data_IF_778177109252
#
_entry.id   IF_778177109252
#
_cell.length_a   1.000
_cell.length_b   1.000
_cell.length_c   1.000
_cell.angle_alpha   90.00
_cell.angle_beta   90.00
_cell.angle_gamma   90.00
#
_symmetry.space_group_name_H-M   'P 1'
#
loop_
_entity.id
_entity.type
_entity.pdbx_description
1 polymer ?
#
# COMPACT_ATOMS: atom_id res chain seq x y z
N UNK A 1 -74.08 28.38 -39.63
CA UNK A 1 -72.88 28.99 -38.50
C UNK A 1 -72.10 27.43 -37.37
N UNK A 2 -71.29 27.51 -38.30
CA UNK A 2 -70.79 26.16 -37.54
C UNK A 2 -70.04 26.53 -36.68
N UNK A 3 -70.20 25.35 -35.29
CA UNK A 3 -69.15 25.71 -33.97
C UNK A 3 -68.04 25.31 -33.75
N UNK A 4 -66.81 25.24 -33.87
CA UNK A 4 -65.06 25.42 -33.92
C UNK A 4 -65.19 24.39 -32.94
N UNK A 5 -65.12 22.79 -33.16
CA UNK A 5 -64.42 21.66 -32.42
C UNK A 5 -63.69 21.78 -31.94
N UNK A 6 -63.01 22.12 -30.70
CA UNK A 6 -62.12 22.80 -29.78
C UNK A 6 -61.34 21.35 -29.42
N UNK A 7 -60.69 20.80 -29.91
CA UNK A 7 -59.67 19.81 -30.01
C UNK A 7 -58.34 20.07 -28.82
N UNK A 8 -58.79 19.40 -27.74
CA UNK A 8 -57.91 19.41 -26.78
C UNK A 8 -56.73 18.48 -26.47
N UNK A 9 -55.66 18.47 -26.48
CA UNK A 9 -54.50 17.84 -26.46
C UNK A 9 -54.09 17.45 -25.36
N UNK A 10 -54.74 16.58 -24.84
CA UNK A 10 -54.52 15.58 -23.47
C UNK A 10 -53.27 14.91 -23.56
N UNK A 11 -51.77 15.49 -24.23
CA UNK A 11 -50.55 14.83 -23.99
C UNK A 11 -50.13 14.94 -22.63
N UNK A 12 -50.45 14.56 -21.80
CA UNK A 12 -49.57 14.54 -20.56
C UNK A 12 -47.80 13.85 -20.68
N UNK A 13 -46.70 14.76 -21.16
CA UNK A 13 -45.20 14.33 -20.61
C UNK A 13 -45.12 13.69 -19.41
N UNK A 14 -45.66 12.40 -19.01
CA UNK A 14 -45.17 11.53 -18.10
C UNK A 14 -43.78 11.36 -18.09
N UNK A 15 -43.04 12.15 -17.51
CA UNK A 15 -41.26 11.75 -17.14
C UNK A 15 -41.37 10.66 -16.18
N UNK A 16 -40.84 9.75 -16.92
CA UNK A 16 -40.37 8.53 -15.78
C UNK A 16 -39.44 8.77 -14.83
N UNK A 17 -39.17 8.28 -13.61
CA UNK A 17 -38.38 8.47 -12.70
C UNK A 17 -36.72 7.98 -13.51
N UNK A 18 -35.88 9.31 -13.29
CA UNK A 18 -34.59 8.73 -13.42
C UNK A 18 -34.32 7.50 -12.44
N UNK A 19 -33.92 6.18 -12.60
CA UNK A 19 -33.82 5.46 -11.98
C UNK A 19 -32.06 5.49 -11.23
N UNK A 20 -32.45 5.78 -9.96
CA UNK A 20 -31.02 6.46 -8.97
C UNK A 20 -30.23 4.59 -9.12
N UNK A 21 -29.40 4.67 -9.70
CA UNK A 21 -28.75 3.23 -9.79
C UNK A 21 -27.90 3.35 -8.30
N UNK A 22 -28.46 2.19 -7.86
CA UNK A 22 -28.10 1.56 -6.00
C UNK A 22 -26.75 1.64 -6.08
N UNK A 23 -26.06 2.19 -5.24
CA UNK A 23 -24.66 1.97 -4.99
C UNK A 23 -24.21 0.79 -4.45
N UNK A 24 -23.96 -0.31 -5.96
CA UNK A 24 -23.50 -1.08 -5.71
C UNK A 24 -21.75 -0.51 -5.50
N UNK A 25 -20.80 -1.61 -4.69
CA UNK A 25 -19.50 -1.69 -4.92
C UNK A 25 -19.03 -1.57 -6.18
N UNK A 26 -18.27 -0.34 -6.73
CA UNK A 26 -17.59 -0.07 -7.89
C UNK A 26 -16.58 -1.20 -7.78
N UNK A 27 -16.23 -2.56 -8.20
CA UNK A 27 -15.22 -3.10 -8.70
C UNK A 27 -14.10 -2.23 -9.93
N UNK A 28 -15.31 -2.10 -11.03
CA UNK A 28 -14.43 -1.15 -11.53
C UNK A 28 -13.50 0.04 -10.94
N UNK A 29 -13.63 0.68 -9.86
CA UNK A 29 -12.62 1.44 -9.44
C UNK A 29 -11.32 0.74 -9.13
N UNK A 30 -11.59 -0.29 -8.48
CA UNK A 30 -10.03 -1.58 -8.54
C UNK A 30 -9.77 -1.93 -9.66
N UNK A 31 -10.34 -2.18 -10.63
CA UNK A 31 -9.53 -2.29 -11.73
C UNK A 31 -8.82 -1.31 -12.66
N UNK A 32 -9.24 0.10 -12.45
CA UNK A 32 -8.83 0.80 -12.71
C UNK A 32 -7.46 1.84 -11.66
N UNK A 33 -7.45 0.76 -10.47
CA UNK A 33 -6.08 0.68 -9.68
C UNK A 33 -5.21 0.12 -10.63
N UNK A 34 -4.93 -0.85 -10.60
CA UNK A 34 -4.25 -1.64 -11.74
C UNK A 34 -3.58 -1.06 -12.35
N UNK A 35 -3.85 -0.53 -13.32
CA UNK A 35 -3.64 0.31 -14.71
C UNK A 35 -2.88 1.63 -14.26
N UNK A 36 -2.82 2.33 -13.00
CA UNK A 36 -2.37 3.08 -12.22
C UNK A 36 -1.06 2.95 -11.53
N UNK A 37 -0.46 1.85 -11.01
CA UNK A 37 0.56 1.17 -10.33
C UNK A 37 2.03 0.95 -11.64
N UNK A 38 3.04 2.24 -11.42
CA UNK A 38 4.60 2.19 -11.95
C UNK A 38 4.86 1.14 -11.91
N UNK A 39 5.43 0.67 -12.39
CA UNK A 39 6.47 -0.66 -12.39
C UNK A 39 7.15 -0.63 -11.24
N UNK A 40 7.25 -2.04 -10.54
CA UNK A 40 8.07 -2.32 -9.11
C UNK A 40 9.41 -1.92 -9.34
N UNK A 41 9.82 -1.24 -10.50
CA UNK A 41 11.33 -0.66 -10.87
C UNK A 41 11.68 0.29 -10.59
N UNK A 42 10.96 0.99 -11.36
CA UNK A 42 10.75 1.96 -11.94
C UNK A 42 10.27 3.29 -10.06
N UNK A 43 9.34 2.13 -9.02
CA UNK A 43 9.05 2.76 -7.78
C UNK A 43 10.34 2.35 -7.33
N UNK A 44 10.73 1.16 -7.22
CA UNK A 44 12.35 0.92 -6.51
C UNK A 44 13.14 1.90 -6.47
N UNK A 45 13.50 2.46 -8.16
CA UNK A 45 14.38 3.36 -8.55
C UNK A 45 14.25 4.99 -8.05
N UNK A 46 12.87 5.28 -8.17
CA UNK A 46 12.47 6.46 -7.53
C UNK A 46 13.15 6.86 -6.26
N UNK A 47 12.53 5.45 -5.33
CA UNK A 47 12.37 5.09 -4.00
C UNK A 47 14.35 5.37 -3.44
N UNK A 48 15.01 4.30 -4.46
CA UNK A 48 16.44 4.52 -4.50
C UNK A 48 17.25 5.62 -4.42
N UNK A 49 16.69 6.33 -5.72
CA UNK A 49 17.41 7.82 -5.30
C UNK A 49 17.10 8.99 -4.22
N UNK A 50 15.94 8.82 -3.45
CA UNK A 50 15.58 8.99 -2.42
C UNK A 50 16.13 8.06 -1.00
N UNK A 51 16.57 7.84 -1.37
CA UNK A 51 17.33 6.89 0.32
C UNK A 51 18.32 8.22 0.68
N UNK A 52 18.06 8.47 1.80
CA UNK A 52 18.92 9.31 2.67
C UNK A 52 20.18 8.70 2.98
N UNK A 53 21.09 9.08 3.34
CA UNK A 53 22.56 8.04 3.71
C UNK A 53 21.89 7.11 5.43
N UNK A 54 22.26 5.67 5.44
CA UNK A 54 21.86 5.52 6.54
C UNK A 54 22.79 5.53 7.87
N UNK A 55 24.18 6.06 7.54
CA UNK A 55 24.32 6.92 8.12
C UNK A 55 24.15 7.67 9.24
N UNK A 56 23.03 8.73 8.36
CA UNK A 56 22.87 10.00 9.30
C UNK A 56 21.37 9.41 9.54
N UNK A 57 20.74 8.41 9.26
CA UNK A 57 19.68 7.88 9.66
C UNK A 57 20.05 7.22 11.24
N UNK A 58 21.04 6.47 11.48
CA UNK A 58 21.43 5.98 12.61
C UNK A 58 22.48 6.42 13.57
N UNK A 59 22.58 7.99 12.85
CA UNK A 59 23.50 8.72 13.92
C UNK A 59 22.95 9.04 15.37
N UNK A 60 23.02 8.51 16.25
CA UNK A 60 22.45 8.77 17.38
C UNK A 60 22.91 9.41 18.00
N UNK A 61 24.09 10.71 17.99
CA UNK A 61 24.49 11.62 18.72
C UNK A 61 22.99 13.58 18.50
N UNK A 62 22.29 13.18 17.78
CA UNK A 62 21.02 14.11 17.32
C UNK A 62 20.32 13.04 18.57
N UNK A 63 20.00 12.49 19.11
CA UNK A 63 18.97 12.38 19.67
C UNK A 63 18.72 13.24 20.88
N UNK A 64 17.51 13.78 21.19
CA UNK A 64 17.56 14.54 22.09
C UNK A 64 16.21 14.67 23.01
N UNK A 65 15.96 14.51 24.03
CA UNK A 65 14.52 14.39 24.77
C UNK A 65 13.84 15.61 24.53
N UNK A 66 12.30 15.78 24.10
CA UNK A 66 11.60 17.42 24.24
C UNK A 66 10.84 17.28 25.42
N UNK A 67 10.75 18.52 25.62
CA UNK A 67 9.60 19.09 27.12
C UNK A 67 8.41 19.36 26.88
N UNK A 68 8.27 19.58 25.37
CA UNK A 68 6.84 20.00 24.94
C UNK A 68 6.07 18.61 24.09
N UNK A 69 4.82 18.34 24.23
CA UNK A 69 4.26 17.75 23.08
C UNK A 69 3.73 18.21 21.94
N UNK A 70 3.79 19.63 21.53
CA UNK A 70 3.68 19.91 20.36
C UNK A 70 5.09 19.97 19.69
N UNK A 71 5.80 19.97 20.62
CA UNK A 71 7.31 19.73 19.34
C UNK A 71 7.53 18.44 18.92
N UNK A 72 7.23 17.63 20.19
CA UNK A 72 7.13 16.40 19.43
C UNK A 72 6.67 15.87 18.17
N UNK A 73 5.40 16.26 18.52
CA UNK A 73 4.36 16.17 17.04
C UNK A 73 5.22 16.39 15.89
N UNK A 74 5.37 18.27 16.07
CA UNK A 74 6.12 18.63 14.88
C UNK A 74 7.20 17.85 14.25
N UNK A 75 8.50 17.50 15.12
CA UNK A 75 9.82 16.68 15.04
C UNK A 75 9.02 15.32 14.80
N UNK A 76 8.43 14.30 14.74
CA UNK A 76 7.71 13.37 14.30
C UNK A 76 7.19 13.39 13.17
N UNK A 77 6.61 14.31 12.21
CA UNK A 77 6.04 14.57 11.16
C UNK A 77 7.39 14.97 10.01
N UNK A 78 7.88 15.87 10.54
CA UNK A 78 9.02 16.28 9.77
C UNK A 78 10.12 15.14 9.54
N UNK A 79 10.26 14.24 10.89
CA UNK A 79 11.25 13.35 10.58
C UNK A 79 10.61 11.63 9.98
N UNK A 80 9.23 11.67 9.46
CA UNK A 80 8.58 10.83 8.94
C UNK A 80 8.60 11.28 7.40
N UNK A 81 8.54 12.81 6.74
CA UNK A 81 8.94 13.20 5.69
C UNK A 81 10.09 13.28 5.13
N UNK A 82 11.10 13.23 5.92
CA UNK A 82 12.52 13.35 5.42
C UNK A 82 13.23 12.06 5.66
N UNK A 83 12.67 10.61 6.60
CA UNK A 83 13.21 9.53 6.62
C UNK A 83 12.20 8.74 5.96
N UNK A 84 11.02 9.33 5.32
CA UNK A 84 10.19 7.93 4.35
C UNK A 84 10.87 6.94 3.70
N UNK A 85 11.64 7.12 3.24
CA UNK A 85 12.49 5.50 2.27
C UNK A 85 13.21 4.97 3.53
N UNK A 86 13.55 5.46 4.44
CA UNK A 86 14.42 4.36 5.19
C UNK A 86 13.35 3.78 6.11
N UNK A 87 12.51 4.23 6.77
CA UNK A 87 11.08 3.63 7.53
C UNK A 87 10.48 2.86 6.82
N UNK A 88 10.34 3.03 5.48
CA UNK A 88 9.71 1.86 4.49
C UNK A 88 10.41 0.53 4.68
N UNK A 89 11.97 0.74 4.12
CA UNK A 89 12.91 -0.46 3.93
C UNK A 89 12.65 -1.06 5.88
N UNK A 90 12.67 -0.24 7.05
CA UNK A 90 12.94 -0.60 7.69
C UNK A 90 11.68 -1.65 8.19
N UNK A 91 10.37 -1.13 7.97
CA UNK A 91 9.05 -1.55 7.54
C UNK A 91 9.42 -3.23 7.19
N UNK A 92 9.96 -2.85 5.44
CA UNK A 92 9.80 -3.66 4.31
C UNK A 92 10.60 -5.15 5.48
N UNK A 93 11.95 -4.91 6.29
CA UNK A 93 12.64 -5.83 7.01
C UNK A 93 11.81 -6.23 8.07
N UNK A 94 10.84 -5.82 8.51
CA UNK A 94 10.08 -6.24 9.94
C UNK A 94 9.35 -7.58 9.29
N UNK A 95 8.59 -6.58 8.08
CA UNK A 95 7.66 -7.90 7.20
C UNK A 95 8.35 -9.39 7.07
N UNK A 96 9.67 -9.30 6.78
CA UNK A 96 10.05 -10.06 5.72
C UNK A 96 10.59 -10.92 7.43
N UNK A 97 11.87 -9.84 8.12
CA UNK A 97 12.30 -10.96 9.32
C UNK A 97 11.00 -11.99 10.28
N UNK A 98 9.54 -11.08 10.19
CA UNK A 98 8.58 -11.79 10.96
C UNK A 98 7.83 -12.82 10.33
N UNK A 99 7.81 -13.12 8.78
CA UNK A 99 7.60 -14.36 7.79
C UNK A 99 8.56 -15.18 8.02
N UNK A 100 9.88 -15.09 7.91
CA UNK A 100 11.17 -15.94 8.38
C UNK A 100 10.89 -16.51 9.77
N UNK A 101 10.51 -15.75 10.79
CA UNK A 101 10.71 -16.54 11.76
C UNK A 101 8.80 -17.43 12.09
N UNK A 102 8.36 -17.19 11.27
CA UNK A 102 7.25 -17.92 11.38
C UNK A 102 7.24 -19.16 10.86
N UNK A 103 7.70 -20.56 11.10
CA UNK A 103 8.02 -21.72 10.61
C UNK A 103 6.14 -22.01 9.64
N UNK A 104 5.00 -21.79 10.31
CA UNK A 104 4.27 -22.53 9.48
C UNK A 104 3.62 -21.62 8.70
N UNK A 105 3.79 -20.34 8.23
CA UNK A 105 3.94 -19.42 6.97
C UNK A 105 5.00 -19.46 5.89
N UNK A 106 5.88 -19.92 6.57
CA UNK A 106 7.06 -20.43 5.59
C UNK A 106 7.01 -21.63 4.97
N UNK A 107 5.89 -22.56 5.61
CA UNK A 107 5.36 -23.82 4.54
C UNK A 107 4.61 -23.82 3.92
N UNK A 108 3.35 -22.98 4.13
CA UNK A 108 2.31 -22.27 3.30
C UNK A 108 2.98 -21.71 2.45
N UNK A 109 3.46 -20.38 2.22
CA UNK A 109 4.26 -20.09 1.08
C UNK A 109 4.95 -20.81 0.29
N UNK A 110 6.04 -21.14 0.75
CA UNK A 110 6.64 -22.60 0.38
C UNK A 110 5.75 -23.58 -0.95
N UNK A 111 5.24 -23.65 -0.10
CA UNK A 111 3.88 -24.67 -0.61
C UNK A 111 3.49 -23.88 -1.95
N UNK A 112 3.00 -23.00 -1.39
CA UNK A 112 2.18 -22.20 -2.79
C UNK A 112 3.56 -21.70 -4.02
N UNK A 113 4.61 -20.99 -3.68
CA UNK A 113 5.59 -21.22 -4.81
C UNK A 113 5.87 -22.27 -5.49
N UNK A 114 5.96 -23.12 -5.06
CA UNK A 114 6.14 -24.70 -5.89
C UNK A 114 5.31 -25.03 -6.47
N UNK A 115 3.53 -24.58 -6.22
CA UNK A 115 2.83 -24.93 -6.60
C UNK A 115 2.72 -24.12 -8.13
N UNK A 116 2.76 -22.74 -7.54
CA UNK A 116 2.96 -21.94 -8.71
C UNK A 116 4.14 -22.16 -9.81
N UNK A 117 5.31 -22.60 -9.34
CA UNK A 117 6.37 -22.75 -10.34
C UNK A 117 6.14 -24.10 -11.35
N UNK A 118 5.49 -24.90 -10.83
CA UNK A 118 4.88 -26.31 -11.07
C UNK A 118 4.04 -25.53 -12.56
N UNK A 119 3.10 -24.76 -12.05
CA UNK A 119 2.05 -24.49 -12.99
C UNK A 119 3.17 -23.63 -13.96
N UNK A 120 3.46 -23.09 -13.62
CA UNK A 120 4.25 -22.35 -15.07
C UNK A 120 5.32 -23.33 -15.61
N UNK A 121 6.09 -24.23 -14.83
CA UNK A 121 6.79 -24.80 -15.80
C UNK A 121 6.04 -25.97 -16.61
N UNK A 122 5.11 -26.58 -16.33
CA UNK A 122 4.19 -27.42 -17.35
C UNK A 122 3.34 -26.68 -18.21
N UNK A 123 3.18 -25.47 -17.97
CA UNK A 123 2.24 -24.70 -19.39
C UNK A 123 1.08 -25.39 -20.04
N UNK A 124 0.80 -25.84 -18.69
CA UNK A 124 -0.67 -26.95 -19.42
C UNK A 124 -1.94 -26.09 -19.20
N UNK A 125 -2.67 -25.79 -19.82
CA UNK A 125 -3.91 -24.72 -19.97
C UNK A 125 -5.16 -26.29 -19.13
N UNK A 126 -5.54 -25.47 -17.35
CA UNK A 126 -6.63 -27.06 -16.84
C UNK A 126 -7.29 -26.26 -16.98
N UNK A 127 -8.25 -26.85 -17.76
CA UNK A 127 -9.93 -26.56 -17.89
C UNK A 127 -10.62 -26.60 -16.69
N UNK A 128 -10.48 -25.59 -16.59
CA UNK A 128 -11.86 -25.80 -14.93
C UNK A 128 -13.61 -25.19 -15.61
N UNK A 129 -14.07 -26.11 -15.64
CA UNK A 129 -15.63 -25.63 -15.55
C UNK A 129 -16.11 -24.94 -17.02
N UNK A 130 -15.23 -25.78 -18.09
CA UNK A 130 -15.50 -25.36 -19.48
C UNK A 130 -14.80 -23.93 -19.94
N UNK A 131 -13.79 -23.42 -18.92
CA UNK A 131 -13.20 -22.40 -19.27
C UNK A 131 -11.64 -22.80 -19.35
N UNK A 132 -10.86 -22.57 -20.15
CA UNK A 132 -9.12 -23.01 -20.33
C UNK A 132 -8.90 -21.51 -19.45
N UNK A 133 -8.16 -22.15 -18.45
CA UNK A 133 -7.68 -21.21 -17.18
C UNK A 133 -6.22 -20.84 -17.72
N UNK A 134 -5.44 -19.79 -17.99
CA UNK A 134 -3.90 -19.12 -18.45
C UNK A 134 -3.38 -19.50 -16.98
N UNK A 135 -1.91 -19.45 -17.51
CA UNK A 135 -1.11 -20.08 -16.33
C UNK A 135 -1.06 -19.10 -14.94
N UNK A 136 -1.00 -17.93 -15.17
CA UNK A 136 -1.00 -16.39 -14.59
C UNK A 136 -2.95 -16.77 -13.47
N UNK A 137 -3.88 -17.35 -14.29
CA UNK A 137 -5.20 -16.92 -13.83
C UNK A 137 -4.99 -18.35 -12.92
N UNK A 138 -4.31 -19.29 -13.17
CA UNK A 138 -3.74 -20.91 -12.09
C UNK A 138 -3.41 -20.37 -11.19
N UNK A 139 -2.04 -19.59 -11.48
CA UNK A 139 -1.09 -18.98 -9.71
C UNK A 139 -2.37 -18.65 -9.30
N UNK A 140 -2.87 -17.16 -9.92
CA UNK A 140 -3.98 -16.41 -9.16
C UNK A 140 -4.54 -17.46 -8.12
N UNK A 141 -5.41 -18.39 -8.57
CA UNK A 141 -6.26 -19.15 -7.66
C UNK A 141 -5.93 -20.12 -6.81
N UNK A 142 -4.61 -20.31 -6.82
CA UNK A 142 -3.70 -21.22 -5.69
C UNK A 142 -3.25 -19.86 -4.63
N UNK A 143 -2.84 -18.66 -5.23
CA UNK A 143 -2.90 -17.74 -3.57
C UNK A 143 -4.23 -17.34 -3.09
N UNK A 144 -5.58 -17.11 -4.03
CA UNK A 144 -6.42 -16.88 -3.26
C UNK A 144 -7.25 -18.54 -2.01
N UNK A 145 -6.55 -19.41 -2.75
CA UNK A 145 -6.66 -20.48 -2.26
C UNK A 145 -6.24 -21.00 -0.99
N UNK A 146 -4.68 -20.25 -0.60
CA UNK A 146 -3.85 -20.24 0.25
C UNK A 146 -4.50 -19.27 1.61
N UNK A 147 -5.34 -18.46 1.10
CA UNK A 147 -5.04 -17.00 1.98
C UNK A 147 -5.74 -17.96 3.17
N UNK A 148 -6.75 -19.02 3.29
CA UNK A 148 -7.63 -19.47 4.10
C UNK A 148 -6.62 -20.30 5.23
N UNK A 149 -5.84 -20.56 4.21
CA UNK A 149 -4.56 -21.54 5.32
C UNK A 149 -3.44 -20.94 5.97
N UNK A 150 -3.01 -19.50 5.23
CA UNK A 150 -2.18 -18.74 6.08
C UNK A 150 -2.97 -18.19 7.40
N UNK A 151 -4.25 -17.80 7.11
CA UNK A 151 -4.91 -17.14 8.22
C UNK A 151 -5.54 -18.42 9.21
N UNK A 152 -5.05 -19.77 9.01
CA UNK A 152 -5.42 -20.58 10.17
C UNK A 152 -3.93 -21.08 10.84
N UNK A 153 -2.65 -20.27 9.61
CA UNK A 153 -1.49 -20.52 10.28
C UNK A 153 -0.84 -19.45 11.23
N UNK A 154 -1.92 -18.55 11.45
CA UNK A 154 -1.67 -17.20 12.33
C UNK A 154 -1.11 -16.24 11.37
N UNK A 155 -1.31 -15.68 10.07
CA UNK A 155 -0.87 -14.47 9.32
C UNK A 155 -1.51 -13.49 10.12
N UNK A 156 -2.58 -13.41 10.59
CA UNK A 156 -3.08 -12.48 11.30
C UNK A 156 -2.44 -11.71 12.60
N UNK A 157 -2.30 -12.48 13.61
CA UNK A 157 -0.64 -12.62 14.68
C UNK A 157 0.17 -11.55 14.30
N UNK A 158 0.62 -12.38 12.99
CA UNK A 158 1.72 -11.84 12.42
C UNK A 158 2.04 -10.18 12.02
N UNK A 159 1.12 -10.24 10.91
CA UNK A 159 0.43 -9.12 10.39
C UNK A 159 0.47 -8.05 11.63
N UNK A 160 -0.47 -7.71 12.75
CA UNK A 160 -1.00 -7.68 14.03
C UNK A 160 0.47 -7.13 14.59
N UNK A 161 1.67 -7.87 14.76
CA UNK A 161 3.38 -7.82 15.08
C UNK A 161 3.61 -7.07 14.58
N UNK A 162 4.14 -7.20 13.27
CA UNK A 162 4.86 -6.48 12.33
C UNK A 162 4.04 -4.92 12.58
N UNK A 163 2.97 -4.74 12.05
CA UNK A 163 2.39 -3.34 12.12
C UNK A 163 2.84 -2.41 13.36
N UNK A 164 2.06 -3.63 14.67
CA UNK A 164 3.12 -3.00 15.56
C UNK A 164 4.37 -2.44 16.51
N UNK A 165 5.50 -3.50 16.09
CA UNK A 165 6.37 -3.29 15.87
C UNK A 165 6.99 -2.15 15.23
N UNK A 166 7.18 -2.22 13.70
CA UNK A 166 7.14 -1.26 13.04
C UNK A 166 6.49 0.50 13.66
N UNK A 167 5.44 0.12 13.82
CA UNK A 167 5.15 1.72 13.91
C UNK A 167 5.84 2.08 15.22
N UNK A 168 6.12 0.98 16.23
CA UNK A 168 6.59 1.25 17.72
C UNK A 168 8.04 1.97 17.26
N UNK A 169 9.01 1.48 16.67
CA UNK A 169 10.24 1.63 16.35
C UNK A 169 10.45 2.50 15.39
N UNK A 170 9.27 3.02 14.53
CA UNK A 170 9.55 4.59 13.55
C UNK A 170 9.10 5.49 14.16
N UNK A 171 7.83 5.31 15.51
CA UNK A 171 7.69 6.88 15.94
C UNK A 171 8.55 6.75 17.38
N UNK A 172 9.29 5.69 17.71
CA UNK A 172 10.47 6.13 18.68
C UNK A 172 11.92 6.32 17.96
N UNK A 173 11.67 6.20 16.61
CA UNK A 173 12.88 6.64 15.92
C UNK A 173 12.36 8.65 15.57
N UNK A 174 11.20 8.57 15.22
CA UNK A 174 11.02 10.06 14.89
C UNK A 174 10.33 10.94 15.81
N UNK A 175 10.09 10.65 16.92
CA UNK A 175 10.66 10.82 18.34
C UNK A 175 11.63 11.67 19.04
N UNK A 176 12.68 10.10 19.08
CA UNK A 176 13.73 10.96 19.68
C UNK A 176 15.33 11.55 18.37
N UNK A 177 14.65 11.75 17.11
CA UNK A 177 15.78 11.86 16.25
C UNK A 177 15.40 13.78 16.24
N UNK A 178 16.58 14.47 16.34
CA UNK A 178 16.40 15.93 16.34
C UNK A 178 17.18 16.41 14.55
N UNK A 179 15.71 16.40 14.04
CA UNK A 179 15.89 17.19 12.86
C UNK A 179 16.35 18.58 12.57
N UNK A 180 16.39 19.36 13.90
CA UNK A 180 16.07 20.84 13.81
C UNK A 180 17.64 20.78 13.80
N UNK A 181 18.76 20.36 14.21
CA UNK A 181 20.25 20.25 13.86
C UNK A 181 20.81 20.11 12.57
N UNK A 182 20.17 19.13 11.58
CA UNK A 182 20.17 19.19 10.53
C UNK A 182 19.78 20.26 9.56
N UNK A 183 18.57 20.53 9.53
CA UNK A 183 18.05 21.63 8.75
C UNK A 183 18.78 23.12 9.24
N UNK A 184 19.11 23.09 10.07
CA UNK A 184 19.75 24.24 10.41
C UNK A 184 21.46 24.49 9.74
N UNK A 185 22.19 23.17 9.91
CA UNK A 185 23.24 23.26 9.46
C UNK A 185 23.34 22.95 8.08
N UNK A 186 22.27 22.62 6.95
CA UNK A 186 21.77 22.82 5.81
C UNK A 186 22.04 23.96 5.67
N UNK A 187 21.20 24.87 6.24
CA UNK A 187 20.39 26.09 6.07
C UNK A 187 22.00 27.37 6.18
N UNK A 188 22.78 26.88 7.07
CA UNK A 188 23.63 27.75 7.30
C UNK A 188 24.70 27.59 6.07
N UNK A 189 25.17 26.15 6.24
CA UNK A 189 26.08 26.22 4.75
C UNK A 189 25.77 26.63 3.26
N UNK A 190 24.50 26.59 3.38
CA UNK A 190 23.80 27.56 2.04
C UNK A 190 24.23 28.83 1.90
N UNK A 191 23.45 29.87 3.05
CA UNK A 191 24.16 30.82 3.26
C UNK A 191 25.83 31.16 3.47
N UNK A 192 26.95 30.25 3.41
CA UNK A 192 28.51 30.53 3.39
C UNK A 192 28.45 30.20 1.84
N UNK A 193 28.25 29.31 0.95
CA UNK A 193 28.20 29.22 -0.05
C UNK A 193 27.49 30.22 -1.16
N UNK A 194 26.72 30.95 -0.49
CA UNK A 194 26.26 32.16 -1.86
C UNK A 194 26.61 33.64 -1.06
N UNK A 195 27.54 34.02 -0.50
CA UNK A 195 28.09 34.82 -0.02
C UNK A 195 29.63 35.31 -0.35
#
# INVERSE_FOLDING_TARGET
METPEVHIDVSGDMETPKQENKSGFNLSSFSNFSTRIPSLWELLRLSRQNIRPWAEFLQTSNFKTVANVSRLTNRIIRNLAYFQSNYLFVFLGLIVYCLLTSPLILIVLGAVFYACYKIKQNSTPVAFFSKQLNTNQQCIAVNIASVPLLYLAGAGAVMFWVLGASFFVISLHAAFYNIDAIVTEDMETFLTETV
#
